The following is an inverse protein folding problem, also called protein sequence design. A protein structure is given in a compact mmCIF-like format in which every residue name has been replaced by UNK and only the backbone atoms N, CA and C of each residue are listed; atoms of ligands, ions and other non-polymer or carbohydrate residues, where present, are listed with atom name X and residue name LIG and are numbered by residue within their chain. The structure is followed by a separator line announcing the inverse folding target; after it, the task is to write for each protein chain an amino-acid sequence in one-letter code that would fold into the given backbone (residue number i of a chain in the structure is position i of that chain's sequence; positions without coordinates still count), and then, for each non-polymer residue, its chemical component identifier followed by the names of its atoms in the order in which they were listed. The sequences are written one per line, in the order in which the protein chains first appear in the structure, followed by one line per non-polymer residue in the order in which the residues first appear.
data_IF_755511347743
#
_entry.id   IF_755511347743
#
_cell.length_a   1.000
_cell.length_b   1.000
_cell.length_c   1.000
_cell.angle_alpha   90.00
_cell.angle_beta   90.00
_cell.angle_gamma   90.00
#
_symmetry.space_group_name_H-M   'P 1'
#
loop_
_entity.id
_entity.type
_entity.pdbx_description
1 polymer ?
#
# COMPACT_ATOMS: atom_id res chain seq x y z
N UNK A 1 -25.67 -22.63 28.79
CA UNK A 1 -24.68 -23.20 27.82
C UNK A 1 -24.13 -22.61 27.01
N UNK A 2 -22.67 -22.11 27.81
CA UNK A 2 -22.04 -21.29 27.03
C UNK A 2 -21.19 -22.35 25.48
N UNK A 3 -21.41 -21.84 24.29
CA UNK A 3 -20.91 -22.34 23.11
C UNK A 3 -19.65 -22.40 23.11
N UNK A 4 -19.04 -23.26 23.12
CA UNK A 4 -17.37 -23.92 23.64
C UNK A 4 -16.75 -22.69 22.11
N UNK A 5 -15.52 -21.73 22.69
CA UNK A 5 -14.80 -21.31 21.58
C UNK A 5 -14.12 -21.98 21.15
N UNK A 6 -14.20 -21.94 19.91
CA UNK A 6 -13.20 -22.85 18.71
C UNK A 6 -12.13 -21.88 18.66
N UNK A 7 -11.12 -23.09 19.33
CA UNK A 7 -9.40 -22.04 18.87
C UNK A 7 -9.03 -21.84 17.89
N UNK A 8 -8.66 -20.55 17.28
CA UNK A 8 -8.37 -20.37 16.53
C UNK A 8 -7.23 -21.17 15.62
N UNK A 9 -7.79 -21.63 14.10
CA UNK A 9 -6.76 -22.21 13.79
C UNK A 9 -5.41 -21.81 13.79
N UNK A 10 -4.48 -22.86 14.18
CA UNK A 10 -3.10 -22.83 13.86
C UNK A 10 -2.54 -22.34 12.81
N UNK A 11 -1.16 -21.65 12.97
CA UNK A 11 -0.79 -21.42 12.04
C UNK A 11 0.23 -21.99 11.01
N UNK A 12 0.15 -22.16 9.67
CA UNK A 12 0.79 -23.18 8.73
C UNK A 12 1.80 -22.75 8.28
N UNK A 13 2.97 -23.54 7.90
CA UNK A 13 4.04 -23.08 7.20
C UNK A 13 4.28 -23.49 5.66
N UNK A 14 4.43 -22.85 5.01
CA UNK A 14 4.56 -23.58 3.48
C UNK A 14 5.52 -22.76 2.80
N UNK A 15 6.71 -23.44 1.92
CA UNK A 15 7.59 -23.03 1.34
C UNK A 15 7.50 -22.11 0.36
N UNK A 16 8.10 -21.17 -0.17
CA UNK A 16 8.11 -19.95 -0.46
C UNK A 16 7.94 -19.98 -1.71
N UNK A 17 7.17 -19.20 -2.85
CA UNK A 17 7.47 -19.37 -4.04
C UNK A 17 8.56 -19.85 -4.84
N UNK A 18 8.47 -20.58 -5.48
CA UNK A 18 9.83 -21.13 -6.28
C UNK A 18 10.51 -19.59 -6.96
N UNK A 19 10.01 -18.90 -8.00
CA UNK A 19 10.10 -17.57 -8.43
C UNK A 19 10.79 -16.73 -7.50
N UNK A 20 10.44 -16.89 -6.27
CA UNK A 20 11.37 -15.71 -5.48
C UNK A 20 11.48 -16.34 -3.91
N UNK A 21 12.25 -17.08 -3.84
CA UNK A 21 13.01 -17.92 -2.81
C UNK A 21 13.34 -16.77 -1.89
N UNK A 22 13.97 -15.82 -2.17
CA UNK A 22 14.18 -15.09 -1.11
C UNK A 22 13.21 -14.93 0.18
N UNK A 23 12.10 -14.75 -0.30
CA UNK A 23 10.93 -14.52 0.48
C UNK A 23 11.05 -15.62 2.15
N UNK A 24 11.89 -16.58 2.09
CA UNK A 24 11.64 -17.49 2.70
C UNK A 24 10.47 -18.17 2.75
N UNK A 25 10.20 -19.08 4.19
CA UNK A 25 8.44 -19.46 4.93
C UNK A 25 7.98 -18.53 4.57
N UNK A 26 6.54 -18.92 4.09
CA UNK A 26 5.36 -18.60 4.49
C UNK A 26 4.86 -19.28 5.50
N UNK A 27 4.57 -18.01 6.76
CA UNK A 27 3.15 -18.26 7.24
C UNK A 27 1.49 -17.97 7.29
N UNK A 28 1.01 -19.22 6.83
CA UNK A 28 -0.58 -18.90 6.48
C UNK A 28 -0.90 -18.57 8.06
N UNK A 29 -1.87 -17.78 8.04
CA UNK A 29 -2.84 -16.89 9.51
C UNK A 29 -4.00 -17.19 9.23
N UNK A 30 -5.10 -17.77 9.59
CA UNK A 30 -6.96 -17.17 9.30
C UNK A 30 -6.77 -16.24 10.48
N UNK A 31 -7.92 -15.71 9.79
CA UNK A 31 -8.37 -15.01 10.94
C UNK A 31 -9.42 -14.13 10.30
N UNK A 32 -10.62 -12.46 11.00
CA UNK A 32 -11.48 -11.97 9.96
C UNK A 32 -10.96 -10.78 9.49
N UNK A 33 -11.99 -10.23 8.07
CA UNK A 33 -11.97 -9.88 7.10
C UNK A 33 -11.66 -8.24 7.51
N UNK A 34 -10.04 -7.43 7.40
CA UNK A 34 -10.48 -6.18 7.99
C UNK A 34 -11.02 -5.27 7.08
N UNK A 35 -11.63 -5.78 5.77
CA UNK A 35 -12.44 -4.74 4.85
C UNK A 35 -13.40 -4.72 5.21
N UNK A 36 -14.13 -5.69 5.51
CA UNK A 36 -15.60 -5.98 5.95
C UNK A 36 -15.77 -6.94 6.84
N UNK A 37 -15.50 -6.30 8.08
CA UNK A 37 -16.06 -6.50 9.53
C UNK A 37 -17.51 -7.04 9.90
N UNK A 38 -18.23 -6.21 8.97
CA UNK A 38 -19.86 -6.40 9.24
C UNK A 38 -20.28 -7.92 8.56
N UNK A 39 -19.83 -8.03 7.45
CA UNK A 39 -19.62 -9.32 7.03
C UNK A 39 -19.65 -10.89 7.35
N UNK A 40 -18.81 -10.74 8.60
CA UNK A 40 -17.89 -11.50 9.40
C UNK A 40 -17.39 -12.82 8.14
N UNK A 41 -16.40 -12.64 7.51
CA UNK A 41 -15.71 -13.10 6.78
C UNK A 41 -14.56 -13.82 7.24
N UNK A 42 -14.52 -14.68 6.82
CA UNK A 42 -13.31 -15.49 7.53
C UNK A 42 -11.75 -15.26 6.11
N UNK A 43 -10.90 -14.41 6.94
CA UNK A 43 -9.87 -14.16 5.93
C UNK A 43 -8.77 -15.09 6.38
N UNK A 44 -7.95 -15.36 5.44
CA UNK A 44 -6.41 -15.91 5.49
C UNK A 44 -5.32 -14.52 4.87
N UNK A 45 -5.09 -15.09 5.34
CA UNK A 45 -2.95 -13.69 4.85
C UNK A 45 -2.18 -14.84 4.53
N UNK A 46 -1.04 -14.76 4.10
CA UNK A 46 0.11 -15.39 4.03
C UNK A 46 1.16 -14.20 4.16
N UNK A 47 2.19 -14.56 5.16
CA UNK A 47 3.02 -13.67 5.93
C UNK A 47 4.43 -14.59 5.50
N UNK A 48 5.53 -13.63 5.14
CA UNK A 48 6.92 -13.74 4.83
C UNK A 48 7.58 -12.72 5.79
N UNK A 49 8.60 -12.83 6.47
CA UNK A 49 9.80 -12.47 6.76
C UNK A 49 10.82 -12.22 6.49
N UNK A 50 11.44 -11.80 5.35
CA UNK A 50 12.43 -12.00 4.56
C UNK A 50 13.56 -11.08 4.86
N UNK A 51 14.49 -11.36 4.80
CA UNK A 51 16.33 -10.27 4.81
C UNK A 51 15.81 -8.87 3.85
N UNK A 52 16.78 -8.15 4.06
CA UNK A 52 16.93 -6.92 2.82
C UNK A 52 16.15 -7.09 1.53
N UNK A 53 15.53 -6.73 0.71
CA UNK A 53 14.96 -6.90 -0.60
C UNK A 53 15.62 -5.90 -1.31
N UNK A 54 16.19 -6.26 -2.19
CA UNK A 54 16.54 -5.50 -3.52
C UNK A 54 15.33 -4.58 -4.21
N UNK A 55 14.87 -3.36 -4.93
CA UNK A 55 14.29 -3.18 -5.43
C UNK A 55 13.18 -4.23 -6.21
N UNK A 56 14.08 -4.68 -7.09
CA UNK A 56 13.88 -5.98 -8.41
C UNK A 56 12.85 -6.70 -7.70
N UNK A 57 13.39 -7.66 -6.35
CA UNK A 57 12.79 -8.13 -5.59
C UNK A 57 11.36 -8.20 -5.11
N UNK A 58 11.24 -6.80 -4.45
CA UNK A 58 10.46 -6.54 -3.67
C UNK A 58 9.33 -5.97 -4.80
N UNK A 59 9.86 -5.76 -6.07
CA UNK A 59 8.83 -5.15 -7.25
C UNK A 59 7.86 -6.45 -7.65
N UNK A 60 8.95 -8.03 -8.02
CA UNK A 60 8.59 -9.07 -7.76
C UNK A 60 7.85 -9.74 -6.89
N UNK A 61 7.79 -9.58 -6.03
CA UNK A 61 6.72 -9.32 -4.78
C UNK A 61 4.91 -9.08 -5.06
N UNK A 62 5.62 -7.85 -5.16
CA UNK A 62 4.56 -7.26 -5.85
C UNK A 62 3.69 -7.25 -6.95
N UNK A 63 4.29 -7.89 -7.71
CA UNK A 63 3.68 -8.73 -9.03
C UNK A 63 3.02 -10.03 -8.69
N UNK A 64 3.58 -11.18 -7.60
CA UNK A 64 3.10 -11.92 -6.63
C UNK A 64 1.81 -11.91 -5.67
N UNK A 65 0.94 -10.68 -5.65
CA UNK A 65 -0.13 -9.85 -5.02
C UNK A 65 0.85 -9.40 -3.61
N UNK A 66 1.96 -9.46 -3.31
CA UNK A 66 1.92 -9.40 -1.97
C UNK A 66 2.52 -7.52 -1.65
N UNK A 67 2.28 -7.60 -0.65
CA UNK A 67 2.43 -5.78 -0.23
C UNK A 67 3.24 -5.95 1.67
N UNK A 68 3.71 -4.66 1.69
CA UNK A 68 4.73 -5.00 3.16
C UNK A 68 4.12 -4.25 4.33
N UNK A 69 4.33 -4.39 5.51
CA UNK A 69 4.05 -3.95 6.48
C UNK A 69 4.76 -4.27 7.90
N UNK A 70 5.55 -2.99 8.13
CA UNK A 70 6.80 -3.05 8.65
C UNK A 70 7.68 -3.88 8.02
N UNK A 71 8.79 -4.98 8.48
CA UNK A 71 9.36 -6.18 8.08
C UNK A 71 8.87 -7.01 7.50
N UNK A 72 7.38 -7.22 7.48
CA UNK A 72 6.79 -8.34 7.06
C UNK A 72 5.92 -8.09 5.21
N UNK A 73 6.09 -8.76 4.68
CA UNK A 73 5.72 -8.89 3.42
C UNK A 73 4.28 -9.99 3.30
N UNK A 74 3.50 -9.51 3.02
CA UNK A 74 1.95 -10.38 3.12
C UNK A 74 1.54 -9.96 2.14
N UNK A 75 0.05 -11.15 1.57
CA UNK A 75 -0.62 -11.54 0.55
C UNK A 75 -1.85 -12.06 1.25
N UNK A 76 -3.27 -11.50 1.09
CA UNK A 76 -4.52 -12.37 1.37
C UNK A 76 -5.06 -13.78 0.47
N UNK A 77 -5.27 -14.58 0.95
CA UNK A 77 -5.36 -15.62 0.33
C UNK A 77 -6.85 -16.05 0.67
N UNK A 78 -7.69 -15.34 1.14
CA UNK A 78 -8.43 -15.75 1.47
C UNK A 78 -9.49 -16.99 0.63
N UNK A 79 -10.15 -17.88 1.05
CA UNK A 79 -11.12 -19.11 0.57
C UNK A 79 -12.27 -18.47 0.13
N UNK A 80 -12.08 -18.23 -1.38
CA UNK A 80 -13.52 -18.15 -2.58
C UNK A 80 -13.39 -16.69 -2.58
N UNK A 81 -12.45 -15.60 -2.21
CA UNK A 81 -12.46 -14.44 -2.10
C UNK A 81 -11.40 -13.98 -3.02
N UNK A 82 -11.62 -13.13 -3.97
CA UNK A 82 -10.51 -12.33 -4.77
C UNK A 82 -10.82 -11.10 -4.76
N UNK A 83 -11.28 -10.49 -3.66
CA UNK A 83 -11.65 -9.01 -3.83
C UNK A 83 -10.27 -7.70 -3.44
N UNK A 84 -9.25 -8.35 -2.50
CA UNK A 84 -8.13 -7.56 -2.58
C UNK A 84 -7.35 -8.11 -3.98
N UNK A 85 -7.65 -6.64 -4.96
CA UNK A 85 -7.05 -6.86 -6.29
C UNK A 85 -5.44 -5.91 -5.84
N UNK A 86 -4.12 -6.30 -6.21
CA UNK A 86 -2.95 -5.72 -6.38
C UNK A 86 -3.56 -4.45 -7.58
N UNK A 87 -3.19 -2.84 -7.31
CA UNK A 87 -3.57 -2.06 -7.76
C UNK A 87 -1.82 -1.11 -7.92
N UNK A 88 -2.25 -0.51 -9.32
CA UNK A 88 -0.83 0.43 -9.73
C UNK A 88 -1.62 1.53 -10.76
N UNK A 89 -1.15 2.49 -10.72
CA UNK A 89 -1.29 3.55 -11.68
C UNK A 89 -0.17 3.85 -13.09
N UNK A 90 -0.86 3.75 -14.29
CA UNK A 90 -0.01 4.18 -15.34
C UNK A 90 0.21 5.61 -15.64
N UNK A 91 1.83 5.91 -14.85
CA UNK A 91 1.46 7.19 -14.36
C UNK A 91 1.39 7.90 -15.74
N UNK A 92 2.15 7.84 -17.22
CA UNK A 92 1.93 8.41 -18.26
C UNK A 92 0.39 8.76 -19.22
N UNK A 93 -0.82 7.54 -18.74
CA UNK A 93 -1.43 7.45 -18.94
C UNK A 93 -2.74 8.11 -17.88
N UNK A 94 -1.89 8.24 -16.82
CA UNK A 94 -2.89 8.95 -15.81
C UNK A 94 -2.96 10.72 -15.98
N UNK A 95 -4.36 10.96 -15.80
CA UNK A 95 -5.31 12.48 -16.16
C UNK A 95 -6.15 13.06 -14.39
N UNK A 96 -5.46 13.16 -13.69
CA UNK A 96 -6.36 13.80 -13.12
C UNK A 96 -7.59 14.41 -13.31
N UNK A 97 -8.65 13.48 -11.93
CA UNK A 97 -10.65 13.98 -12.24
C UNK A 97 -10.15 15.33 -12.05
N UNK A 98 -11.45 16.33 -12.44
CA UNK A 98 -11.63 17.78 -11.70
C UNK A 98 -12.02 17.29 -9.67
N UNK A 99 -12.27 16.56 -9.03
CA UNK A 99 -12.44 16.76 -7.89
C UNK A 99 -11.30 16.50 -7.62
N UNK A 100 -9.92 15.62 -8.14
CA UNK A 100 -8.71 15.52 -7.53
C UNK A 100 -7.92 16.62 -7.93
N UNK A 101 -8.08 17.55 -9.24
CA UNK A 101 -7.63 18.96 -9.22
C UNK A 101 -7.55 19.85 -7.89
N UNK A 102 -8.98 19.59 -7.77
CA UNK A 102 -9.71 20.31 -6.47
C UNK A 102 -9.38 20.42 -5.52
N UNK A 103 -8.79 18.93 -4.80
CA UNK A 103 -7.71 18.64 -3.86
C UNK A 103 -6.23 19.29 -3.67
N UNK A 104 -5.80 19.19 -4.66
CA UNK A 104 -4.48 19.49 -5.51
C UNK A 104 -4.28 21.03 -5.02
N UNK A 105 -5.66 21.99 -5.58
CA UNK A 105 -5.60 23.26 -5.43
C UNK A 105 -5.74 23.47 -3.74
N UNK A 106 -6.58 22.74 -3.07
CA UNK A 106 -6.59 23.52 -1.82
C UNK A 106 -5.32 23.10 -0.64
N UNK A 107 -4.55 22.26 -1.50
CA UNK A 107 -2.97 21.67 -0.37
C UNK A 107 -1.98 22.54 -1.23
N UNK A 108 -2.28 22.90 -2.77
CA UNK A 108 -1.15 23.93 -3.13
C UNK A 108 -0.52 25.45 -2.70
N UNK A 109 0.72 24.69 -2.40
CA UNK A 109 1.67 26.18 -1.18
C UNK A 109 0.79 26.06 0.28
N UNK A 110 0.20 25.35 0.68
CA UNK A 110 0.81 24.98 2.37
C UNK A 110 1.47 24.27 2.45
N UNK A 111 2.28 23.38 2.28
CA UNK A 111 3.36 22.74 2.84
C UNK A 111 4.46 22.24 1.78
N UNK A 112 5.75 22.36 2.67
CA UNK A 112 6.63 21.98 2.25
C UNK A 112 6.99 20.43 2.34
N UNK A 113 7.56 19.49 1.31
CA UNK A 113 7.49 18.46 1.48
C UNK A 113 9.07 17.98 1.15
N UNK A 114 9.66 17.34 2.08
CA UNK A 114 10.94 16.77 2.38
C UNK A 114 10.48 15.41 2.05
N UNK A 115 11.78 14.65 1.46
CA UNK A 115 12.13 13.39 1.28
C UNK A 115 13.04 12.84 1.97
N UNK A 116 12.63 12.23 3.14
CA UNK A 116 13.71 11.59 3.73
C UNK A 116 13.84 10.23 4.49
N UNK A 117 14.76 9.78 4.90
CA UNK A 117 14.69 8.36 6.17
C UNK A 117 13.16 8.50 6.72
N UNK A 118 12.97 7.40 6.89
CA UNK A 118 11.42 7.34 8.01
C UNK A 118 12.45 7.10 9.51
N UNK A 119 12.15 7.77 10.31
CA UNK A 119 12.28 8.07 11.84
C UNK A 119 11.45 7.84 12.56
N UNK A 120 11.69 8.26 13.97
CA UNK A 120 10.93 8.09 15.20
C UNK A 120 11.46 9.32 16.06
N UNK A 121 10.36 10.34 16.22
CA UNK A 121 10.76 10.92 17.30
C UNK A 121 9.33 11.73 18.01
N UNK A 122 9.56 12.35 19.00
CA UNK A 122 7.84 12.73 19.27
C UNK A 122 7.03 13.61 18.54
N UNK A 123 7.55 14.30 17.67
CA UNK A 123 6.86 14.84 16.90
C UNK A 123 6.16 13.90 15.51
N UNK A 124 6.44 12.43 15.31
CA UNK A 124 6.12 12.07 14.54
C UNK A 124 4.75 10.64 15.23
N UNK A 125 5.12 10.53 16.74
CA UNK A 125 4.43 9.74 17.59
C UNK A 125 3.20 10.71 17.85
N UNK A 126 3.59 11.84 18.24
CA UNK A 126 2.33 12.75 18.64
C UNK A 126 1.28 13.08 17.51
N UNK A 127 1.91 13.31 16.14
CA UNK A 127 0.70 13.15 15.37
C UNK A 127 0.56 11.66 14.67
N UNK A 128 0.99 10.71 14.96
CA UNK A 128 0.30 9.51 14.51
C UNK A 128 -0.64 8.94 15.17
N UNK A 129 -0.60 9.22 16.94
CA UNK A 129 -1.11 9.14 18.00
C UNK A 129 -2.43 10.13 17.90
N UNK A 130 -3.14 11.57 17.14
CA UNK A 130 -3.41 12.07 17.35
C UNK A 130 -4.63 11.67 15.66
N UNK A 131 -3.85 11.42 14.86
CA UNK A 131 -4.45 10.50 14.01
C UNK A 131 -5.12 8.81 13.66
N UNK A 132 -4.42 8.42 15.15
CA UNK A 132 -5.16 6.76 15.19
C UNK A 132 -6.38 7.14 16.04
N UNK A 133 -6.34 8.12 16.93
CA UNK A 133 -7.70 8.45 17.44
C UNK A 133 -8.63 8.92 16.41
N UNK A 134 -8.42 9.60 15.79
CA UNK A 134 -9.20 10.11 14.59
C UNK A 134 -9.81 9.23 13.99
N UNK A 135 -8.88 8.32 13.52
CA UNK A 135 -9.29 7.85 12.09
C UNK A 135 -9.80 6.33 12.28
N UNK A 136 -9.35 6.17 13.84
CA UNK A 136 -9.65 4.36 14.09
C UNK A 136 -10.28 4.15 15.33
N UNK A 137 -10.93 5.78 16.04
CA UNK A 137 -11.19 5.48 17.03
C UNK A 137 -10.52 5.00 18.63
N UNK A 138 -9.63 4.88 18.37
CA UNK A 138 -8.13 4.38 19.69
C UNK A 138 -8.41 5.19 20.47
N UNK A 139 -9.18 5.73 21.27
CA UNK A 139 -9.27 6.66 22.44
C UNK A 139 -8.15 6.28 23.45
N UNK A 140 -7.35 7.10 23.65
CA UNK A 140 -5.98 6.91 25.26
C UNK A 140 -5.14 5.59 24.68
N UNK A 141 -4.82 5.10 23.60
CA UNK A 141 -3.84 4.43 22.99
C UNK A 141 -3.03 5.25 22.70
N UNK A 142 -1.94 5.74 23.94
CA UNK A 142 -0.84 6.44 22.47
C UNK A 142 0.30 5.35 21.85
N UNK A 143 0.66 5.56 20.92
CA UNK A 143 1.31 4.62 20.56
C UNK A 143 2.32 4.32 20.60
N UNK A 144 3.30 3.55 21.63
CA UNK A 144 4.40 3.31 21.89
C UNK A 144 5.57 3.63 20.45
N UNK A 145 7.07 3.79 21.08
CA UNK A 145 8.05 4.03 19.67
C UNK A 145 8.07 2.66 19.28
N UNK A 146 8.33 1.46 19.97
CA UNK A 146 8.49 0.20 19.66
C UNK A 146 7.47 -0.12 18.04
N UNK A 147 5.99 0.05 19.05
CA UNK A 147 5.00 0.04 17.60
C UNK A 147 5.38 0.52 16.63
N UNK A 148 5.65 1.77 16.81
CA UNK A 148 5.69 2.80 15.73
C UNK A 148 6.57 2.44 14.81
N UNK A 149 8.37 2.15 15.01
CA UNK A 149 9.09 2.14 14.77
C UNK A 149 8.74 0.89 13.84
N UNK A 150 8.14 -0.68 14.96
CA UNK A 150 8.02 -1.66 13.61
C UNK A 150 6.91 -1.76 12.57
N UNK A 151 6.65 -0.77 12.46
CA UNK A 151 5.10 -0.34 11.42
C UNK A 151 5.21 0.45 10.36
N UNK A 152 6.23 1.49 10.83
CA UNK A 152 6.42 2.44 9.98
C UNK A 152 8.02 2.71 9.71
N UNK A 153 8.92 2.40 10.49
CA UNK A 153 10.05 2.32 10.33
C UNK A 153 11.41 1.44 9.91
N UNK A 154 10.91 0.19 10.80
CA UNK A 154 11.77 -1.12 10.43
C UNK A 154 11.30 -1.22 9.06
N UNK A 155 12.31 -1.88 7.87
CA UNK A 155 12.08 -2.03 6.74
C UNK A 155 12.83 -3.22 6.17
N UNK A 156 12.34 -3.60 4.84
CA UNK A 156 13.03 -5.06 3.95
C UNK A 156 13.23 -4.42 2.67
N UNK A 157 12.25 -3.11 2.35
CA UNK A 157 12.31 -2.29 1.41
C UNK A 157 13.32 -0.98 1.26
N UNK A 158 13.49 -0.48 0.17
CA UNK A 158 14.02 0.83 0.00
C UNK A 158 12.66 1.92 0.33
N UNK A 159 13.03 2.04 1.32
CA UNK A 159 11.66 2.78 2.27
C UNK A 159 11.95 4.10 2.02
N UNK A 160 11.06 5.30 2.04
CA UNK A 160 11.46 6.82 2.24
C UNK A 160 10.12 7.39 3.14
N UNK A 161 10.26 8.28 4.11
CA UNK A 161 9.33 9.22 4.29
C UNK A 161 9.13 10.46 3.71
N UNK A 162 7.72 10.90 3.01
CA UNK A 162 7.45 12.18 2.49
C UNK A 162 7.27 12.82 3.96
N UNK A 163 7.69 13.88 4.44
CA UNK A 163 7.66 14.66 5.60
C UNK A 163 6.96 15.90 5.25
N UNK A 164 5.45 16.14 5.39
CA UNK A 164 4.68 17.30 5.08
C UNK A 164 4.85 18.18 6.46
N UNK A 165 4.88 19.59 5.94
CA UNK A 165 5.68 20.41 7.32
C UNK A 165 5.09 22.13 6.74
N UNK A 166 4.47 22.23 7.32
CA UNK A 166 3.86 23.86 7.12
C UNK A 166 4.79 25.24 7.28
N UNK A 167 4.64 26.25 6.73
CA UNK A 167 5.19 27.54 7.01
C UNK A 167 6.08 27.73 7.94
N UNK A 168 5.76 27.68 9.75
CA UNK A 168 6.44 27.52 10.62
C UNK A 168 7.40 25.83 10.77
N UNK A 169 7.48 24.96 10.06
CA UNK A 169 8.11 23.87 9.94
C UNK A 169 7.08 22.71 10.38
N UNK A 170 6.11 23.23 11.12
CA UNK A 170 5.63 21.95 12.28
C UNK A 170 5.38 20.57 10.98
N UNK A 171 5.47 19.38 11.44
CA UNK A 171 5.05 18.10 10.86
C UNK A 171 3.56 18.08 10.70
N UNK A 172 2.91 18.13 9.76
CA UNK A 172 1.00 18.03 9.39
C UNK A 172 0.75 16.80 8.76
N UNK A 173 1.66 16.25 8.00
CA UNK A 173 1.52 14.59 7.44
C UNK A 173 2.60 14.08 7.12
N UNK A 174 2.22 12.37 7.67
CA UNK A 174 3.77 11.74 6.99
C UNK A 174 3.07 10.53 5.75
N UNK A 175 3.99 10.62 4.93
CA UNK A 175 3.61 9.81 3.52
C UNK A 175 5.15 8.40 3.77
N UNK A 176 4.48 7.23 4.01
CA UNK A 176 5.71 6.35 3.91
C UNK A 176 5.51 5.69 2.36
N UNK A 177 6.71 5.55 1.62
CA UNK A 177 6.58 4.92 0.72
C UNK A 177 8.24 3.99 0.66
N UNK A 178 7.56 3.10 -0.67
CA UNK A 178 8.63 2.17 -1.17
C UNK A 178 9.45 2.82 -2.33
N UNK A 179 10.69 2.89 -2.78
CA UNK A 179 11.08 2.84 -3.84
C UNK A 179 11.48 1.01 -4.91
N UNK A 180 10.69 1.11 -5.95
CA UNK A 180 11.07 -0.13 -6.35
C UNK A 180 11.39 0.62 -8.00
N UNK A 181 12.22 -0.77 -8.67
CA UNK A 181 12.84 0.19 -10.03
C UNK A 181 11.99 0.61 -11.05
N UNK A 182 10.86 -0.31 -11.34
CA UNK A 182 10.27 0.75 -12.18
C UNK A 182 8.98 1.24 -11.61
N UNK A 183 8.68 1.48 -10.35
CA UNK A 183 7.58 2.78 -9.79
C UNK A 183 8.11 3.21 -8.10
N UNK A 184 6.86 3.68 -7.43
CA UNK A 184 7.02 4.20 -6.21
C UNK A 184 5.77 3.42 -5.50
N UNK A 185 5.83 3.03 -4.21
CA UNK A 185 4.72 1.88 -3.74
C UNK A 185 4.24 2.98 -2.62
N UNK A 186 2.80 3.51 -2.71
CA UNK A 186 2.66 4.09 -1.28
C UNK A 186 2.08 2.78 -0.24
N UNK A 187 3.05 3.01 0.81
CA UNK A 187 2.60 2.00 2.11
C UNK A 187 1.64 2.59 3.03
N UNK A 188 1.97 3.90 3.57
CA UNK A 188 1.08 4.35 4.56
C UNK A 188 1.08 5.73 4.46
N UNK A 189 -0.08 6.51 5.04
CA UNK A 189 -0.21 7.62 5.34
C UNK A 189 -1.12 8.63 5.93
N UNK A 190 -0.43 9.24 7.38
CA UNK A 190 -1.12 9.75 8.23
C UNK A 190 -0.99 11.35 8.31
N UNK A 191 -2.00 11.63 8.72
CA UNK A 191 -2.17 13.51 8.97
C UNK A 191 -2.60 14.06 10.16
N UNK A 192 -2.31 15.17 10.31
CA UNK A 192 -3.24 16.01 10.94
C UNK A 192 -4.51 16.10 11.25
N UNK A 193 -5.68 16.04 12.36
CA UNK A 193 -6.78 15.43 12.01
C UNK A 193 -7.31 17.65 11.28
N UNK A 194 -6.82 18.01 11.47
CA UNK A 194 -7.01 19.61 11.03
C UNK A 194 -7.12 20.25 9.84
N UNK A 195 -6.54 18.99 9.60
CA UNK A 195 -6.37 18.74 7.82
C UNK A 195 -7.73 17.83 7.27
N UNK A 196 -8.77 17.40 7.93
CA UNK A 196 -9.59 16.70 7.14
C UNK A 196 -10.62 17.30 6.05
N UNK A 197 -10.43 18.85 6.09
CA UNK A 197 -11.68 19.37 4.65
C UNK A 197 -11.12 19.30 3.34
N UNK A 198 -9.28 19.21 3.65
CA UNK A 198 -8.20 19.51 2.42
C UNK A 198 -8.37 18.53 1.52
N UNK A 199 -8.66 16.79 2.00
CA UNK A 199 -8.06 15.85 1.18
C UNK A 199 -6.87 15.87 1.14
N UNK A 200 -6.00 15.49 2.26
CA UNK A 200 -4.79 15.52 2.10
C UNK A 200 -4.81 13.97 1.52
N UNK A 201 -5.07 13.06 2.23
CA UNK A 201 -4.87 11.91 0.99
C UNK A 201 -5.22 11.53 -0.21
N UNK A 202 -5.79 12.29 -1.44
CA UNK A 202 -5.83 12.36 -2.44
C UNK A 202 -4.67 13.35 -3.00
N UNK A 203 -4.43 14.15 -2.11
CA UNK A 203 -3.48 15.24 -2.65
C UNK A 203 -1.86 14.20 -2.51
N UNK A 204 -1.88 13.80 -1.20
CA UNK A 204 -0.60 13.16 -1.45
C UNK A 204 -0.49 11.89 -2.24
N UNK A 205 -1.48 11.19 -2.76
CA UNK A 205 -1.04 10.42 -3.95
C UNK A 205 -0.82 11.37 -5.26
N UNK A 206 -1.39 12.11 -5.47
CA UNK A 206 -1.31 13.06 -7.01
C UNK A 206 0.30 13.71 -6.61
N UNK A 207 0.81 13.71 -5.59
CA UNK A 207 2.28 14.40 -5.48
C UNK A 207 2.86 13.42 -5.73
N UNK A 208 2.57 12.09 -5.06
CA UNK A 208 3.31 10.78 -5.00
C UNK A 208 3.74 10.19 -6.81
N UNK A 209 2.14 10.32 -7.57
CA UNK A 209 2.37 10.48 -8.87
C UNK A 209 3.36 11.59 -9.33
N UNK A 210 3.26 12.82 -8.74
CA UNK A 210 4.31 14.00 -9.61
C UNK A 210 5.83 13.28 -9.39
N UNK A 211 6.01 12.61 -8.45
CA UNK A 211 7.50 12.21 -7.60
C UNK A 211 7.69 10.75 -8.87
N UNK A 212 6.84 10.23 -9.20
CA UNK A 212 7.22 8.88 -10.07
C UNK A 212 7.63 9.86 -11.62
N UNK A 213 6.95 10.88 -11.81
CA UNK A 213 7.63 11.46 -13.09
C UNK A 213 8.35 12.14 -13.36
N UNK A 214 9.18 12.68 -12.03
CA UNK A 214 10.39 13.23 -11.40
C UNK A 214 11.39 11.97 -11.07
N UNK A 215 11.05 11.29 -11.23
CA UNK A 215 12.24 10.02 -10.96
C UNK A 215 12.31 8.87 -12.26
N UNK A 216 11.64 9.65 -13.12
CA UNK A 216 11.19 8.61 -14.51
C UNK A 216 10.68 7.53 -14.05
N UNK A 217 9.80 6.92 -12.94
CA UNK A 217 8.79 5.61 -13.03
C UNK A 217 7.54 5.98 -13.41
N UNK A 218 7.37 4.66 -14.10
CA UNK A 218 6.43 4.49 -15.27
C UNK A 218 5.08 4.31 -14.03
N UNK A 219 5.24 3.78 -13.10
CA UNK A 219 4.28 2.94 -12.01
C UNK A 219 4.19 3.48 -11.03
N UNK A 220 3.18 3.96 -10.47
CA UNK A 220 2.42 4.28 -8.95
C UNK A 220 1.51 3.08 -8.52
N UNK A 221 2.23 2.54 -7.59
CA UNK A 221 1.67 1.17 -6.87
C UNK A 221 0.57 1.59 -5.44
N UNK A 222 -1.00 1.24 -5.90
CA UNK A 222 -1.53 2.44 -4.45
C UNK A 222 -1.90 1.00 -3.82
N UNK A 223 -0.94 -0.17 -3.45
CA UNK A 223 -1.72 -0.57 -2.22
C UNK A 223 -2.95 -2.11 -3.13
N UNK A 224 -3.85 -2.54 -2.50
CA UNK A 224 -4.87 -3.47 -2.47
C UNK A 224 -6.28 -1.82 -3.17
N UNK A 225 -6.70 -2.58 -4.79
CA UNK A 225 -8.27 -1.94 -4.73
C UNK A 225 -9.01 -3.19 -4.15
N UNK A 226 -10.19 -2.43 -3.50
CA UNK A 226 -11.07 -3.58 -2.85
C UNK A 226 -12.20 -3.01 -3.06
N UNK A 227 -13.21 -3.63 -3.94
CA UNK A 227 -14.32 -3.12 -4.66
C UNK A 227 -15.44 -3.20 -3.19
N UNK A 228 -15.84 -2.37 -2.98
CA UNK A 228 -16.78 -2.61 -2.09
C UNK A 228 -16.92 -1.62 -1.07
N UNK A 229 -15.15 -1.97 -0.22
CA UNK A 229 -14.77 -1.33 0.97
C UNK A 229 -14.64 0.20 1.08
N UNK A 230 -15.66 1.32 2.15
CA UNK A 230 -15.28 2.12 2.42
C UNK A 230 -14.05 2.85 2.14
N UNK A 231 -13.19 2.27 2.48
CA UNK A 231 -11.23 3.21 2.41
C UNK A 231 -10.66 2.74 1.46
N UNK A 232 -11.02 1.83 0.93
CA UNK A 232 -10.38 1.29 -0.54
C UNK A 232 -10.77 1.96 -1.79
N UNK A 233 -12.03 1.63 -1.80
CA UNK A 233 -12.85 1.30 -3.28
C UNK A 233 -12.11 2.87 -4.39
N UNK A 234 -12.05 4.02 -3.37
CA UNK A 234 -11.49 5.28 -3.96
C UNK A 234 -10.58 5.04 -5.28
N UNK A 235 -9.61 3.49 -4.58
CA UNK A 235 -8.38 3.73 -5.63
C UNK A 235 -8.63 3.88 -7.45
N UNK A 236 -9.65 3.38 -7.51
CA UNK A 236 -10.64 2.77 -8.62
C UNK A 236 -10.87 4.30 -9.40
N UNK A 237 -10.82 5.04 -8.60
CA UNK A 237 -10.65 6.86 -9.37
C UNK A 237 -9.86 7.43 -10.09
N UNK A 238 -8.69 6.08 -9.80
CA UNK A 238 -7.24 6.75 -10.62
C UNK A 238 -7.23 6.80 -12.07
N UNK A 239 -7.43 7.54 -12.82
CA UNK A 239 -7.26 7.68 -14.27
C UNK A 239 -5.70 6.41 -15.00
N UNK A 240 -5.77 5.55 -15.58
CA UNK A 240 -4.87 4.54 -15.89
C UNK A 240 -4.32 3.90 -14.79
N UNK A 241 -5.36 3.55 -13.97
CA UNK A 241 -5.46 2.13 -12.93
C UNK A 241 -5.67 1.32 -13.71
N UNK A 242 -4.80 0.09 -13.06
CA UNK A 242 -4.13 -1.53 -13.62
C UNK A 242 -4.74 -2.04 -12.28
N UNK A 243 -4.99 -3.21 -12.25
CA UNK A 243 -5.27 -4.14 -11.37
C UNK A 243 -4.28 -5.61 -11.87
N UNK A 244 -4.17 -6.25 -10.81
CA UNK A 244 -2.90 -7.41 -11.05
C UNK A 244 -3.98 -8.98 -11.04
N UNK A 245 -4.08 -9.65 -12.32
CA UNK A 245 -4.91 -10.81 -12.36
C UNK A 245 -4.25 -12.18 -12.05
N UNK A 246 -2.85 -11.78 -11.53
CA UNK A 246 -2.30 -13.13 -10.87
C UNK A 246 -1.10 -13.58 -12.18
N UNK A 247 -0.59 -13.12 -14.03
CA UNK A 247 -0.26 -13.29 -14.52
C UNK A 247 0.10 -11.62 -15.36
N UNK A 248 -0.56 -10.60 -15.36
CA UNK A 248 -0.74 -9.33 -16.05
C UNK A 248 -1.53 -8.30 -15.31
N UNK A 249 -0.95 -7.28 -15.46
CA UNK A 249 -1.99 -5.74 -15.48
C UNK A 249 -3.42 -5.69 -16.79
N UNK A 250 -3.97 -5.39 -15.70
CA UNK A 250 -4.84 -5.09 -16.75
C UNK A 250 -5.67 -4.32 -16.58
N UNK A 251 -6.01 -2.71 -17.44
CA UNK A 251 -6.39 -1.78 -16.87
C UNK A 251 -7.97 -1.55 -16.75
N UNK A 252 -8.20 -0.68 -15.50
CA UNK A 252 -9.39 -0.38 -15.20
C UNK A 252 -9.73 0.87 -15.70
N UNK A 253 -10.99 0.95 -15.90
CA UNK A 253 -11.82 2.16 -16.11
C UNK A 253 -12.31 2.20 -14.63
N UNK A 254 -12.69 3.71 -14.36
CA UNK A 254 -13.77 3.92 -13.60
C UNK A 254 -15.12 3.75 -13.54
N UNK A 255 -15.66 3.81 -14.83
CA UNK A 255 -16.83 2.91 -15.00
C UNK A 255 -17.16 1.89 -15.23
N UNK A 256 -16.25 1.01 -15.53
CA UNK A 256 -16.24 -0.62 -15.25
C UNK A 256 -16.28 -1.18 -13.46
N UNK A 257 -16.35 0.59 -13.24
CA UNK A 257 -16.34 -0.30 -11.66
C UNK A 257 -17.21 0.18 -10.75
N UNK A 258 -18.53 0.01 -11.78
CA UNK A 258 -19.54 -0.69 -10.81
C UNK A 258 -19.57 -1.69 -10.27
N UNK A 259 -20.49 -2.21 -9.19
CA UNK A 259 -20.43 -3.50 -8.66
C UNK A 259 -20.17 -4.68 -10.06
N UNK A 260 -20.75 -4.89 -10.95
CA UNK A 260 -21.36 -5.79 -12.03
C UNK A 260 -19.84 -6.00 -12.89
N UNK A 261 -19.93 -4.44 -13.43
CA UNK A 261 -18.47 -4.91 -14.25
C UNK A 261 -17.05 -5.10 -13.89
N UNK A 262 -16.95 -4.48 -12.47
CA UNK A 262 -15.37 -4.51 -11.53
C UNK A 262 -15.75 -6.32 -11.36
N UNK A 263 -17.02 -6.92 -10.96
CA UNK A 263 -17.27 -8.29 -10.65
C UNK A 263 -16.79 -9.19 -12.16
N UNK A 264 -17.54 -8.77 -13.11
CA UNK A 264 -16.92 -9.46 -13.96
C UNK A 264 -15.14 -9.58 -14.74
N UNK A 265 -14.40 -8.32 -14.17
CA UNK A 265 -13.06 -8.48 -14.72
C UNK A 265 -12.72 -8.77 -13.59
N UNK A 266 -13.00 -9.11 -11.98
CA UNK A 266 -12.22 -9.60 -11.55
C UNK A 266 -12.79 -11.43 -11.23
N UNK A 267 -13.79 -11.66 -11.93
CA UNK A 267 -13.99 -12.85 -12.20
C UNK A 267 -13.37 -13.81 -13.33
N UNK A 268 -13.43 -12.66 -14.40
CA UNK A 268 -12.34 -13.15 -15.24
C UNK A 268 -10.65 -13.59 -15.15
N UNK A 269 -10.22 -12.28 -14.05
CA UNK A 269 -8.91 -12.71 -13.63
C UNK A 269 -9.10 -13.85 -12.53
N UNK A 270 -10.07 -14.26 -11.97
CA UNK A 270 -9.93 -15.06 -11.28
C UNK A 270 -10.23 -16.69 -11.70
N UNK A 271 -10.69 -16.72 -12.62
CA UNK A 271 -10.53 -17.82 -13.67
C UNK A 271 -8.88 -18.33 -14.10
N UNK A 272 -8.44 -17.35 -13.92
CA UNK A 272 -6.45 -17.95 -14.31
C UNK A 272 -5.77 -18.16 -13.13
N UNK A 273 -6.22 -19.41 -12.78
CA UNK A 273 -5.21 -20.06 -11.37
C UNK A 273 -3.98 -19.62 -11.47
N UNK A 274 -3.23 -18.79 -10.60
CA UNK A 274 -1.88 -18.27 -10.56
C UNK A 274 -1.06 -19.60 -10.34
N UNK A 275 -0.49 -19.64 -11.64
CA UNK A 275 0.56 -20.56 -11.90
C UNK A 275 1.64 -19.62 -11.73
N UNK A 276 2.33 -19.73 -10.33
CA UNK A 276 3.59 -19.45 -9.42
C UNK A 276 5.06 -19.57 -10.82
N UNK A 277 4.65 -20.39 -11.31
CA UNK A 277 6.36 -20.96 -11.88
C UNK A 277 6.51 -19.98 -13.45
N UNK A 278 5.32 -19.31 -13.65
CA UNK A 278 5.56 -18.28 -14.92
C UNK A 278 6.67 -16.99 -14.79
N UNK A 279 6.25 -16.67 -13.54
CA UNK A 279 7.09 -15.47 -13.78
C UNK A 279 9.15 -15.66 -13.45
N UNK A 280 9.81 -15.82 -14.43
CA UNK A 280 10.53 -15.87 -14.56
C UNK A 280 11.29 -14.37 -14.57
N UNK A 281 12.11 -13.88 -13.84
CA UNK A 281 12.56 -12.90 -13.11
C UNK A 281 14.02 -13.11 -13.00
N UNK A 282 15.16 -11.74 -14.01
CA UNK A 282 16.54 -11.50 -13.45
C UNK A 282 16.91 -11.41 -12.40
N UNK A 283 17.58 -12.11 -11.59
CA UNK A 283 17.41 -11.45 -10.19
C UNK A 283 19.32 -11.13 -10.26
N UNK A 284 19.99 -10.82 -11.26
CA UNK A 284 21.18 -10.16 -11.42
C UNK A 284 21.25 -8.71 -12.29
N UNK A 285 20.42 -7.95 -11.66
CA UNK A 285 20.83 -6.42 -11.59
C UNK A 285 21.33 -5.87 -10.70
N UNK A 286 22.34 -4.95 -10.54
CA UNK A 286 22.81 -4.34 -9.11
C UNK A 286 22.16 -3.63 -9.14
N UNK A 287 21.76 -3.11 -7.65
CA UNK A 287 21.26 -2.06 -6.76
C UNK A 287 20.91 -0.29 -7.87
N UNK A 288 20.17 -0.24 -8.13
CA UNK A 288 20.17 1.37 -9.10
C UNK A 288 20.57 2.33 -7.86
N UNK A 289 21.17 3.41 -8.52
CA UNK A 289 21.59 4.58 -7.29
C UNK A 289 20.70 5.01 -6.75
N UNK A 290 21.26 5.82 -5.85
CA UNK A 290 19.39 6.23 -4.91
C UNK A 290 18.95 7.43 -6.12
N UNK A 291 17.88 7.38 -5.44
CA UNK A 291 17.12 8.74 -6.62
C UNK A 291 17.16 9.84 -5.93
N UNK A 292 17.15 10.88 -7.08
CA UNK A 292 17.77 12.28 -6.80
C UNK A 292 16.91 13.13 -5.76
N UNK A 293 17.35 13.18 -4.74
CA UNK A 293 16.50 14.34 -4.01
C UNK A 293 15.80 14.97 -4.43
N UNK A 294 14.63 15.67 -4.45
CA UNK A 294 14.26 16.90 -4.99
C UNK A 294 14.85 18.26 -4.37
N UNK A 295 15.81 18.98 -5.51
CA UNK A 295 16.17 20.16 -4.91
C UNK A 295 15.37 21.02 -4.23
N UNK A 296 15.17 21.40 -3.43
CA UNK A 296 14.63 22.24 -2.26
C UNK A 296 14.06 23.67 -3.00
N UNK A 297 13.58 24.30 -3.17
CA UNK A 297 12.92 25.41 -3.66
C UNK A 297 12.77 26.68 -2.53
#
# INVERSE_FOLDING_TARGET
MVPAMTSAPKPRVVAPPPSLPVLGPLVIVDGDCAYFPEEQRASRTAFALPGPLTQAEYRAAMSLGMRRSGTLVYRPLCPGCRRCQPFRVDVARFVPSRSQKRAEKRCAGRFVIDVVRPRVDDEHLSLYSRYQTFQHGKDGQQTDEESYARFLVDTVADTWELAWRDEAGRLLAVGIIDVVDDGISSVYFFWDPLLEDLSVGVASALWEIDLCRRWNKPYYYLGYLVPGSRTMSYKSQFAGGEVWDGTTWLPVHARDLDDAGLQQTLRAAAAASIDADAVHFPLDEARPPEPPLPRRR
#
